data_IF_657311060979
#
_entry.id   IF_657311060979
#
_cell.length_a   1.000
_cell.length_b   1.000
_cell.length_c   1.000
_cell.angle_alpha   90.00
_cell.angle_beta   90.00
_cell.angle_gamma   90.00
#
_symmetry.space_group_name_H-M   'P 1'
#
loop_
_entity.id
_entity.type
_entity.pdbx_description
1 polymer ?
#
# COMPACT_ATOMS: atom_id res chain seq x y z
N UNK A 1 21.66 -36.04 13.86
CA UNK A 1 21.29 -34.74 14.72
C UNK A 1 21.52 -33.76 14.16
N UNK A 2 22.10 -32.86 13.19
CA UNK A 2 22.35 -31.86 12.29
C UNK A 2 21.72 -30.59 12.25
N UNK A 3 21.67 -29.54 12.25
CA UNK A 3 21.78 -27.91 12.59
C UNK A 3 20.39 -27.83 11.50
N UNK A 4 19.41 -27.04 11.25
CA UNK A 4 18.99 -26.52 11.05
C UNK A 4 19.74 -24.96 10.65
N UNK A 5 19.99 -24.42 9.55
CA UNK A 5 20.46 -23.03 9.45
C UNK A 5 19.29 -22.17 9.44
N UNK A 6 19.41 -21.13 10.62
CA UNK A 6 18.53 -20.30 10.73
C UNK A 6 18.74 -19.22 9.34
N UNK A 7 18.05 -19.19 8.23
CA UNK A 7 18.07 -18.29 6.87
C UNK A 7 17.76 -16.88 8.07
N UNK A 8 18.91 -15.92 8.45
CA UNK A 8 18.59 -14.82 8.65
C UNK A 8 18.28 -13.82 7.58
N UNK A 9 17.13 -13.39 7.11
CA UNK A 9 16.65 -13.10 6.13
C UNK A 9 16.31 -11.14 6.57
N UNK A 10 17.70 -10.48 6.89
CA UNK A 10 17.87 -9.28 7.35
C UNK A 10 17.12 -8.28 5.74
N UNK A 11 16.34 -8.96 5.88
CA UNK A 11 15.51 -8.03 4.45
C UNK A 11 15.19 -6.90 5.63
N UNK A 12 16.10 -5.25 5.18
CA UNK A 12 15.53 -3.94 5.45
C UNK A 12 14.07 -3.46 4.73
N UNK A 13 12.85 -3.69 4.98
CA UNK A 13 12.04 -3.07 4.64
C UNK A 13 11.74 -1.74 3.81
N UNK A 14 12.06 -1.84 2.27
CA UNK A 14 12.34 -0.70 1.73
C UNK A 14 11.01 0.30 2.15
N UNK A 15 11.17 1.44 2.95
CA UNK A 15 10.92 2.55 3.39
C UNK A 15 10.09 3.82 1.53
N UNK A 16 9.03 3.65 0.99
CA UNK A 16 8.74 4.98 0.11
C UNK A 16 7.46 5.67 0.70
N UNK A 17 7.82 6.90 0.24
CA UNK A 17 6.61 7.59 0.50
C UNK A 17 5.39 7.88 -0.42
N UNK A 18 3.62 7.38 -0.28
CA UNK A 18 3.50 7.55 -0.78
C UNK A 18 2.37 8.67 -0.54
N UNK A 19 2.15 9.35 -1.94
CA UNK A 19 1.16 10.92 -2.18
C UNK A 19 0.34 10.38 -2.65
N UNK A 20 -1.03 10.17 -2.48
CA UNK A 20 -2.54 9.69 -2.86
C UNK A 20 -2.48 11.53 -4.07
N UNK A 21 -2.72 11.02 -5.09
CA UNK A 21 -2.74 12.18 -6.33
C UNK A 21 -4.56 11.80 -6.73
N UNK A 22 -5.01 11.13 -6.99
CA UNK A 22 -6.24 10.51 -7.25
C UNK A 22 -7.21 9.55 -6.26
N UNK A 23 -8.30 9.98 -5.98
CA UNK A 23 -9.20 9.24 -5.29
C UNK A 23 -10.93 9.02 -6.42
N UNK A 24 -10.86 8.10 -6.72
CA UNK A 24 -12.46 8.06 -7.71
C UNK A 24 -13.03 6.66 -6.83
N UNK A 25 -14.27 7.17 -6.64
CA UNK A 25 -15.58 6.49 -5.71
C UNK A 25 -15.83 5.29 -7.13
N UNK A 26 -15.82 4.20 -6.64
CA UNK A 26 -16.24 2.90 -7.55
C UNK A 26 -17.72 2.49 -6.89
N UNK A 27 -18.48 1.81 -7.44
CA UNK A 27 -19.62 1.23 -7.29
C UNK A 27 -19.39 -0.38 -6.61
N UNK A 28 -20.46 -0.63 -5.10
CA UNK A 28 -20.20 -1.14 -4.01
C UNK A 28 -19.03 -0.89 -3.05
N UNK A 29 -19.10 0.41 -2.65
CA UNK A 29 -18.35 1.12 -1.19
C UNK A 29 -17.12 0.44 -1.30
N UNK A 30 -16.76 1.09 -2.39
CA UNK A 30 -15.16 0.99 -3.17
C UNK A 30 -14.51 2.15 -3.54
N UNK A 31 -13.49 2.49 -3.39
CA UNK A 31 -12.53 3.52 -3.74
C UNK A 31 -10.93 2.82 -4.53
N UNK A 32 -10.85 3.66 -5.69
CA UNK A 32 -9.70 3.54 -6.33
C UNK A 32 -8.74 4.66 -5.79
N UNK A 33 -8.01 4.17 -5.67
CA UNK A 33 -6.68 5.06 -5.11
C UNK A 33 -5.20 5.26 -6.11
N UNK A 34 -5.24 6.37 -6.97
CA UNK A 34 -3.82 6.21 -7.37
C UNK A 34 -2.75 6.85 -5.90
N UNK A 35 -1.31 6.86 -6.13
CA UNK A 35 -0.26 7.44 -5.54
C UNK A 35 0.98 7.73 -6.73
N UNK A 36 1.12 8.79 -6.38
CA UNK A 36 2.52 8.50 -6.66
C UNK A 36 3.68 8.37 -5.27
N UNK A 37 4.88 7.82 -5.78
CA UNK A 37 5.36 6.86 -5.33
C UNK A 37 7.03 7.62 -5.41
N UNK A 38 7.66 8.00 -4.82
CA UNK A 38 8.51 8.70 -4.08
C UNK A 38 9.82 8.48 -2.99
N UNK A 39 10.51 7.69 -3.61
CA UNK A 39 11.30 7.13 -4.67
C UNK A 39 10.57 5.98 -5.25
N UNK A 40 10.74 5.99 -6.74
CA UNK A 40 10.13 4.95 -7.64
C UNK A 40 10.18 3.35 -6.54
N UNK A 41 8.75 3.03 -6.61
CA UNK A 41 9.04 1.86 -6.05
C UNK A 41 9.33 0.31 -6.68
N UNK A 42 9.85 -0.77 -6.62
CA UNK A 42 9.66 -2.13 -7.49
C UNK A 42 8.95 -3.53 -7.12
N UNK A 43 8.07 -3.25 -7.77
CA UNK A 43 7.15 -5.16 -7.53
C UNK A 43 7.09 -6.20 -8.13
N UNK A 44 6.40 -7.06 -7.95
CA UNK A 44 6.08 -8.60 -8.97
C UNK A 44 4.63 -8.02 -9.17
N UNK A 45 4.33 -8.37 -10.11
CA UNK A 45 2.51 -8.82 -10.38
C UNK A 45 2.11 -9.85 -9.32
N UNK A 46 0.49 -9.28 -8.74
CA UNK A 46 0.32 -10.36 -7.19
C UNK A 46 1.03 -9.83 -5.96
N UNK A 47 1.90 -8.86 -5.81
CA UNK A 47 2.37 -9.04 -4.92
C UNK A 47 1.68 -7.84 -3.97
N UNK A 48 1.53 -8.00 -2.50
CA UNK A 48 1.31 -6.71 -1.85
C UNK A 48 1.52 -5.68 -1.67
N UNK A 49 0.67 -4.74 -1.30
CA UNK A 49 1.63 -3.31 -0.31
C UNK A 49 1.06 -3.44 1.26
N UNK A 50 2.16 -3.51 1.80
CA UNK A 50 1.64 -3.12 3.55
C UNK A 50 2.07 -1.48 3.57
N UNK A 51 0.78 -1.49 3.75
CA UNK A 51 0.47 0.44 3.92
C UNK A 51 0.71 0.97 5.06
N UNK A 52 1.27 1.97 6.04
CA UNK A 52 1.06 2.28 6.95
C UNK A 52 0.42 4.05 6.66
N UNK A 53 -1.26 3.32 7.65
CA UNK A 53 -1.96 4.37 7.33
C UNK A 53 -1.94 5.63 8.76
N UNK A 54 -1.53 6.99 8.43
CA UNK A 54 -1.77 7.70 9.84
C UNK A 54 -3.25 7.75 9.47
N UNK A 55 -4.07 8.16 10.95
CA UNK A 55 -5.46 7.91 10.87
C UNK A 55 -5.60 9.27 12.10
N UNK A 56 -6.55 9.93 11.54
CA UNK A 56 -7.44 11.36 12.26
C UNK A 56 -7.37 11.21 13.20
N UNK A 57 -7.60 10.54 14.05
CA UNK A 57 -7.03 9.98 15.95
C UNK A 57 -5.90 10.04 16.66
N UNK A 58 -4.80 10.54 15.69
CA UNK A 58 -3.45 10.05 15.76
C UNK A 58 -2.96 9.07 16.08
N UNK A 59 -3.59 8.03 15.75
CA UNK A 59 -3.18 6.51 15.48
C UNK A 59 -2.39 6.06 13.96
N UNK A 60 -1.80 5.41 14.26
CA UNK A 60 -0.77 4.74 12.80
C UNK A 60 -1.78 3.17 12.56
N UNK A 61 -2.04 2.97 11.49
CA UNK A 61 -2.40 1.58 10.98
C UNK A 61 -2.13 1.01 10.19
N UNK A 62 -1.78 -0.26 10.06
CA UNK A 62 -0.99 -1.12 9.32
C UNK A 62 -1.80 -1.60 8.09
N UNK A 63 -1.84 -1.87 7.09
CA UNK A 63 -2.84 -2.74 6.15
C UNK A 63 -2.36 -3.49 4.93
N UNK A 64 -2.69 -4.49 4.52
CA UNK A 64 -1.97 -4.88 3.36
C UNK A 64 -3.04 -4.75 2.39
N UNK A 65 -2.97 -4.55 1.07
CA UNK A 65 -3.42 -4.32 -0.20
C UNK A 65 -2.81 -4.89 -1.56
N UNK A 66 -3.86 -5.52 -2.08
CA UNK A 66 -3.31 -6.04 -3.73
C UNK A 66 -2.68 -5.06 -4.46
N UNK A 67 -1.81 -5.02 -5.17
CA UNK A 67 -1.39 -3.92 -5.69
C UNK A 67 -2.13 -4.45 -7.37
N UNK A 68 -2.92 -2.84 -7.58
CA UNK A 68 -4.32 -3.25 -8.27
C UNK A 68 -3.56 -2.92 -9.84
N UNK A 69 -2.39 -1.99 -9.78
CA UNK A 69 -1.45 -1.35 -11.28
C UNK A 69 -0.79 -2.25 -12.12
N UNK A 70 -0.03 -2.63 -13.00
CA UNK A 70 0.77 -3.29 -13.42
C UNK A 70 1.95 -3.10 -13.72
N UNK A 71 3.55 -3.77 -12.89
CA UNK A 71 4.66 -3.61 -12.90
C UNK A 71 5.06 -2.72 -13.62
N UNK A 72 4.57 -2.86 -15.41
CA UNK A 72 5.12 -2.50 -16.14
C UNK A 72 6.15 -2.90 -16.94
N UNK A 73 7.41 -3.39 -17.56
CA UNK A 73 7.82 -3.68 -18.30
C UNK A 73 9.61 -4.24 -17.90
N UNK A 74 9.70 -3.15 -16.91
CA UNK A 74 11.03 -2.70 -15.74
C UNK A 74 10.49 -3.21 -14.28
N UNK A 75 9.25 -3.38 -14.25
CA UNK A 75 9.27 -3.49 -12.93
C UNK A 75 9.27 -2.28 -11.78
N UNK A 76 9.71 -1.20 -12.14
CA UNK A 76 9.65 -0.13 -11.37
C UNK A 76 8.81 0.87 -11.97
N UNK A 77 7.80 1.32 -10.87
CA UNK A 77 6.97 2.49 -11.22
C UNK A 77 7.10 3.78 -10.29
N UNK A 78 6.86 5.02 -11.35
CA UNK A 78 6.46 6.16 -9.86
C UNK A 78 5.12 6.47 -9.23
N UNK A 79 4.10 5.60 -9.86
CA UNK A 79 2.77 5.70 -9.52
C UNK A 79 2.26 4.12 -9.21
N UNK A 80 1.31 3.78 -8.05
CA UNK A 80 1.04 2.92 -7.32
C UNK A 80 -0.46 2.90 -7.81
N UNK A 81 -1.78 1.84 -8.30
CA UNK A 81 -3.05 1.87 -8.04
C UNK A 81 -3.12 0.62 -6.78
N UNK A 82 -4.29 1.16 -6.03
CA UNK A 82 -5.28 0.34 -5.24
C UNK A 82 -6.58 0.04 -5.21
N UNK A 83 -7.41 -0.78 -4.93
CA UNK A 83 -8.36 -0.80 -5.10
C UNK A 83 -8.96 -1.22 -3.81
N UNK A 84 -9.89 -0.37 -3.18
CA UNK A 84 -9.90 -0.55 -1.38
C UNK A 84 -11.58 -0.55 -1.30
N UNK A 85 -12.14 -1.92 -0.82
CA UNK A 85 -13.58 -2.13 -0.18
C UNK A 85 -13.95 -1.85 1.00
N UNK A 86 -14.86 -0.60 1.16
CA UNK A 86 -15.24 -0.88 2.71
C UNK A 86 -15.70 -1.89 3.03
N UNK A 87 -15.03 -2.36 4.65
CA UNK A 87 -15.28 -3.24 5.72
C UNK A 87 -16.35 -2.88 6.98
N UNK A 88 -17.48 -3.18 7.26
CA UNK A 88 -17.95 -2.79 8.05
C UNK A 88 -17.53 -3.14 9.68
N UNK A 89 -17.20 -2.78 9.91
CA UNK A 89 -16.57 -2.50 11.39
C UNK A 89 -14.90 -2.11 10.90
N UNK A 90 -14.39 -2.09 10.02
CA UNK A 90 -12.73 -1.77 9.63
C UNK A 90 -12.51 -0.51 10.41
N UNK A 91 -11.33 -0.47 10.64
CA UNK A 91 -10.96 1.16 11.03
C UNK A 91 -10.36 2.18 10.23
N UNK A 92 -10.02 1.26 8.76
CA UNK A 92 -8.94 2.11 7.91
C UNK A 92 -10.11 1.81 6.31
N UNK A 93 -10.11 1.22 6.33
CA UNK A 93 -11.33 0.86 4.87
C UNK A 93 -12.29 1.98 4.49
N UNK A 94 -13.05 1.93 5.96
CA UNK A 94 -14.25 3.12 6.18
C UNK A 94 -13.70 4.58 5.91
N UNK A 95 -12.41 5.51 6.86
CA UNK A 95 -11.97 6.35 6.48
C UNK A 95 -11.28 6.44 5.13
N UNK A 96 -10.37 5.28 4.57
CA UNK A 96 -10.51 5.50 3.12
C UNK A 96 -11.44 5.69 2.05
N UNK A 97 -12.44 5.41 2.21
CA UNK A 97 -13.62 5.56 1.22
C UNK A 97 -14.38 6.71 1.16
N UNK A 98 -14.80 7.02 2.45
CA UNK A 98 -15.33 7.82 3.12
C UNK A 98 -15.09 9.57 3.28
N UNK A 99 -13.94 9.24 4.08
CA UNK A 99 -13.37 10.61 4.24
C UNK A 99 -11.94 10.97 3.74
N UNK A 100 -11.33 9.95 3.31
CA UNK A 100 -9.87 10.28 2.58
C UNK A 100 -10.03 11.22 1.27
N UNK A 101 -8.76 12.18 1.43
CA UNK A 101 -9.33 13.19 0.27
C UNK A 101 -8.07 13.37 -0.40
N UNK A 102 -7.63 13.35 -1.59
CA UNK A 102 -6.18 14.08 -2.15
C UNK A 102 -6.04 15.09 -1.85
N UNK A 103 -4.65 15.90 -1.52
CA UNK A 103 -3.59 15.16 -1.30
C UNK A 103 -3.33 13.72 -0.16
N UNK A 104 -2.75 13.42 0.28
CA UNK A 104 -2.70 12.54 1.34
C UNK A 104 -1.18 11.66 1.54
N UNK A 105 -0.65 11.67 2.40
CA UNK A 105 0.66 10.99 2.47
C UNK A 105 0.46 9.62 3.78
N UNK A 106 1.00 8.45 3.20
CA UNK A 106 1.29 7.53 3.74
C UNK A 106 2.46 6.53 3.49
N UNK A 107 2.80 5.44 4.43
CA UNK A 107 4.30 4.75 4.13
C UNK A 107 3.96 3.78 3.28
N UNK A 108 4.55 3.29 2.31
CA UNK A 108 4.97 1.78 1.94
C UNK A 108 5.80 1.27 2.70
N UNK A 109 5.52 -0.01 2.83
CA UNK A 109 6.50 -0.86 3.61
C UNK A 109 6.63 -2.11 2.37
N UNK A 110 7.65 -1.99 1.68
CA UNK A 110 8.08 -3.14 0.61
C UNK A 110 8.56 -4.13 1.59
N UNK A 111 8.34 -5.81 1.50
CA UNK A 111 9.43 -6.77 1.42
C UNK A 111 9.99 -6.48 0.14
N UNK A 112 11.12 -6.18 -0.20
CA UNK A 112 12.19 -6.31 -1.15
C UNK A 112 12.11 -7.82 -1.96
N UNK A 113 11.76 -7.92 -3.08
CA UNK A 113 11.67 -8.81 -3.89
C UNK A 113 12.84 -9.53 -4.63
#
# INVERSE_FOLDING_TARGET
RSRMSAVSLTHRPFMSELTLVQKTDVPGDAARLLFECDPPITFKAGQYAKIRWPTLDGTTKTRFYSIASSPGVKSTVDSLELCVKKVPGGKVSPFIVTDLAPPYSCDLILAAG
#
